data_IF_411921517650
#
_entry.id   IF_411921517650
#
_cell.length_a   1.000
_cell.length_b   1.000
_cell.length_c   1.000
_cell.angle_alpha   90.00
_cell.angle_beta   90.00
_cell.angle_gamma   90.00
#
_symmetry.space_group_name_H-M   'P 1'
#
loop_
_entity.id
_entity.type
_entity.pdbx_description
1 polymer ?
#
# COMPACT_ATOMS: atom_id res chain seq x y z
N UNK A 1 4.51 -58.68 -19.59
CA UNK A 1 4.76 -57.02 -19.87
C UNK A 1 3.56 -56.08 -20.50
N UNK A 2 2.54 -56.45 -20.70
CA UNK A 2 1.58 -55.68 -21.28
C UNK A 2 0.67 -55.26 -20.22
N UNK A 3 0.59 -55.70 -19.38
CA UNK A 3 -0.91 -55.18 -17.93
C UNK A 3 0.06 -54.38 -17.36
N UNK A 4 1.32 -54.07 -16.67
CA UNK A 4 1.97 -52.89 -15.98
C UNK A 4 1.82 -51.55 -16.76
N UNK A 5 1.86 -51.72 -18.06
CA UNK A 5 1.67 -50.03 -18.69
C UNK A 5 0.41 -49.30 -18.46
N UNK A 6 -1.25 -50.55 -18.49
CA UNK A 6 -2.24 -49.67 -18.58
C UNK A 6 -3.03 -49.35 -17.52
N UNK A 7 -1.97 -50.11 -16.19
CA UNK A 7 -2.59 -49.45 -14.57
C UNK A 7 -1.54 -48.04 -14.13
N UNK A 8 -0.55 -48.48 -15.11
CA UNK A 8 0.22 -46.71 -14.58
C UNK A 8 -0.35 -45.77 -15.06
N UNK A 9 -1.20 -45.66 -16.56
CA UNK A 9 -1.85 -44.90 -16.72
C UNK A 9 -3.13 -44.62 -16.26
N UNK A 10 -3.64 -45.36 -15.75
CA UNK A 10 -4.93 -45.55 -14.96
C UNK A 10 -4.59 -44.82 -14.10
N UNK A 11 -4.13 -44.80 -13.39
CA UNK A 11 -3.49 -44.57 -12.30
C UNK A 11 -3.15 -42.73 -12.84
N UNK A 12 -2.20 -42.34 -13.32
CA UNK A 12 -1.83 -40.84 -13.86
C UNK A 12 -3.24 -40.49 -14.02
N UNK A 13 -4.44 -40.98 -14.77
CA UNK A 13 -5.24 -40.16 -15.15
C UNK A 13 -5.95 -39.93 -13.81
N UNK A 14 -6.35 -40.87 -13.20
CA UNK A 14 -7.07 -40.78 -11.84
C UNK A 14 -6.48 -39.68 -11.02
N UNK A 15 -5.28 -39.75 -10.67
CA UNK A 15 -4.60 -38.68 -10.12
C UNK A 15 -4.74 -37.18 -11.15
N UNK A 16 -4.69 -37.06 -12.08
CA UNK A 16 -4.96 -35.80 -12.94
C UNK A 16 -5.91 -35.24 -12.95
N UNK A 17 -7.57 -36.15 -12.59
CA UNK A 17 -8.80 -35.94 -12.73
C UNK A 17 -8.88 -35.69 -10.88
N UNK A 18 -8.21 -36.57 -10.15
CA UNK A 18 -8.65 -35.60 -8.54
C UNK A 18 -8.04 -34.72 -8.50
N UNK A 19 -6.54 -34.47 -8.88
CA UNK A 19 -6.25 -33.08 -8.99
C UNK A 19 -6.97 -31.85 -9.25
N UNK A 20 -7.14 -32.28 -10.59
CA UNK A 20 -8.37 -30.88 -11.10
C UNK A 20 -9.75 -31.24 -10.14
N UNK A 21 -10.33 -32.13 -9.71
CA UNK A 21 -11.06 -31.84 -9.09
C UNK A 21 -11.01 -31.63 -7.84
N UNK A 22 -9.40 -31.25 -7.35
CA UNK A 22 -9.81 -30.71 -6.16
C UNK A 22 -9.13 -29.16 -6.68
N UNK A 23 -8.32 -28.65 -7.36
CA UNK A 23 -8.21 -27.72 -7.83
C UNK A 23 -9.48 -26.41 -8.45
N UNK A 24 -10.87 -27.47 -8.74
CA UNK A 24 -12.20 -26.98 -8.89
C UNK A 24 -13.08 -26.70 -7.79
N UNK A 25 -12.39 -27.23 -6.40
CA UNK A 25 -13.47 -27.19 -5.26
C UNK A 25 -12.63 -26.09 -4.26
N UNK A 26 -12.79 -24.47 -4.81
CA UNK A 26 -13.12 -23.32 -3.81
C UNK A 26 -14.46 -22.98 -4.30
N UNK A 27 -14.84 -23.66 -2.83
CA UNK A 27 -16.35 -23.68 -2.89
C UNK A 27 -17.06 -21.98 -3.31
N UNK A 28 -18.12 -22.05 -4.66
CA UNK A 28 -18.37 -20.47 -4.95
C UNK A 28 -18.44 -20.21 -3.70
N UNK A 29 -18.04 -18.92 -3.72
CA UNK A 29 -18.52 -17.55 -3.29
C UNK A 29 -19.88 -17.52 -2.39
N UNK A 30 -20.08 -17.90 -1.14
CA UNK A 30 -21.80 -17.70 -1.01
C UNK A 30 -22.09 -16.50 -0.83
N UNK A 31 -23.23 -16.84 -0.87
CA UNK A 31 -24.16 -15.21 -1.18
C UNK A 31 -23.86 -14.21 0.75
N UNK A 32 -23.65 -15.01 1.61
CA UNK A 32 -23.61 -14.68 2.65
C UNK A 32 -22.62 -14.18 2.94
N UNK A 33 -21.16 -14.49 2.46
CA UNK A 33 -19.88 -13.89 2.41
C UNK A 33 -20.16 -12.58 1.22
N UNK A 34 -20.65 -12.58 0.51
CA UNK A 34 -20.05 -11.67 -0.50
C UNK A 34 -20.90 -10.45 0.19
N UNK A 35 -22.44 -10.51 0.75
CA UNK A 35 -23.03 -9.72 1.63
C UNK A 35 -22.36 -9.04 2.87
N UNK A 36 -21.91 -10.22 3.51
CA UNK A 36 -20.69 -9.56 4.57
C UNK A 36 -19.83 -8.34 3.93
N UNK A 37 -18.59 -8.71 3.16
CA UNK A 37 -17.80 -8.11 2.44
C UNK A 37 -18.38 -6.75 1.96
N UNK A 38 -19.53 -6.94 1.52
CA UNK A 38 -20.46 -4.89 1.02
C UNK A 38 -20.46 -4.79 2.06
N UNK A 39 -21.32 -4.91 3.02
CA UNK A 39 -21.43 -4.43 4.43
C UNK A 39 -20.34 -3.88 4.63
N UNK A 40 -19.29 -4.57 5.24
CA UNK A 40 -17.76 -3.89 5.79
C UNK A 40 -17.60 -3.00 4.49
N UNK A 41 -17.79 -2.98 3.28
CA UNK A 41 -17.01 -1.51 2.01
C UNK A 41 -17.31 -0.21 2.97
N UNK A 42 -15.97 0.50 2.62
CA UNK A 42 -15.80 1.51 3.31
C UNK A 42 -17.34 3.13 2.35
N UNK A 43 -17.58 2.33 0.92
CA UNK A 43 -18.37 3.12 0.61
C UNK A 43 -19.57 2.56 0.82
N UNK A 44 -20.88 3.43 0.54
CA UNK A 44 -22.57 2.91 0.64
C UNK A 44 -22.76 1.86 -1.19
N UNK A 45 -23.61 1.35 -0.97
CA UNK A 45 -23.87 0.58 -1.96
C UNK A 45 -24.85 -0.25 -1.60
N UNK A 46 -25.94 -0.14 -3.00
CA UNK A 46 -27.08 -0.75 -3.10
C UNK A 46 -27.10 -1.58 -4.86
N UNK A 47 -28.27 -1.86 -4.41
CA UNK A 47 -29.00 -3.23 -5.71
C UNK A 47 -30.30 -2.61 -6.03
N UNK A 48 -30.70 -2.74 -7.45
CA UNK A 48 -31.59 -2.49 -7.59
C UNK A 48 -31.83 -3.21 -8.77
N UNK A 49 -33.52 -4.13 -8.75
CA UNK A 49 -34.09 -4.61 -10.05
C UNK A 49 -34.70 -3.70 -10.81
N UNK A 50 -34.76 -4.52 -11.71
CA UNK A 50 -35.53 -4.12 -13.43
C UNK A 50 -36.39 -2.56 -12.74
N UNK A 51 -37.55 -3.37 -12.09
CA UNK A 51 -38.37 -1.71 -11.51
C UNK A 51 -38.04 -0.61 -10.86
N UNK A 52 -36.22 -0.46 -10.49
CA UNK A 52 -35.35 0.66 -9.45
C UNK A 52 -35.86 0.05 -8.11
N UNK A 53 -36.67 -0.96 -7.63
CA UNK A 53 -36.71 -1.58 -6.52
C UNK A 53 -35.59 -1.90 -5.90
N UNK A 54 -35.47 -1.06 -4.41
CA UNK A 54 -34.17 -1.65 -3.64
C UNK A 54 -34.12 -3.79 -3.53
N UNK A 55 -32.94 -3.93 -4.09
CA UNK A 55 -33.22 -5.64 -3.50
C UNK A 55 -32.11 -5.76 -2.24
N UNK A 56 -31.03 -5.06 -2.61
CA UNK A 56 -29.77 -5.16 -1.00
C UNK A 56 -29.52 -3.71 -1.15
N UNK A 57 -28.93 -3.22 0.41
CA UNK A 57 -28.48 -1.93 0.42
C UNK A 57 -27.72 -2.14 1.85
N UNK A 58 -26.31 -1.86 2.07
CA UNK A 58 -25.90 -1.67 2.98
C UNK A 58 -25.91 -0.56 4.14
N UNK A 59 -25.27 -0.85 5.05
CA UNK A 59 -25.67 0.35 6.65
C UNK A 59 -25.11 1.21 6.12
N UNK A 60 -24.04 1.33 5.04
CA UNK A 60 -23.16 2.73 4.87
C UNK A 60 -23.74 3.52 3.72
N UNK A 61 -24.57 3.06 2.73
CA UNK A 61 -25.56 3.78 1.74
C UNK A 61 -27.06 4.27 3.09
N UNK A 62 -27.42 3.42 3.50
CA UNK A 62 -28.69 3.70 4.71
C UNK A 62 -28.08 4.93 5.18
N UNK A 63 -27.02 5.22 5.50
CA UNK A 63 -26.19 6.10 6.66
C UNK A 63 -26.12 7.38 5.66
N UNK A 64 -25.79 7.20 4.19
CA UNK A 64 -24.93 8.52 3.43
C UNK A 64 -26.97 8.68 2.77
N UNK A 65 -27.66 8.24 2.25
CA UNK A 65 -29.16 8.04 1.75
C UNK A 65 -30.05 8.92 2.78
N UNK A 66 -29.33 9.20 4.32
CA UNK A 66 -30.33 9.46 5.32
C UNK A 66 -31.38 8.91 5.57
N UNK A 67 -31.23 7.55 5.34
CA UNK A 67 -32.27 6.39 5.10
C UNK A 67 -32.89 6.27 7.00
N UNK A 68 -33.94 5.88 7.61
CA UNK A 68 -34.24 5.05 9.22
C UNK A 68 -33.75 3.93 8.66
N UNK A 69 -32.47 3.17 9.82
CA UNK A 69 -31.88 2.03 10.31
C UNK A 69 -33.20 0.89 10.27
N UNK A 70 -34.58 1.07 10.79
CA UNK A 70 -34.90 0.08 10.66
C UNK A 70 -36.29 -0.50 10.41
N UNK A 71 -36.62 0.72 8.98
CA UNK A 71 -36.66 0.38 7.57
C UNK A 71 -36.91 -0.84 7.20
N UNK A 72 -37.71 -1.83 6.82
CA UNK A 72 -37.47 -3.08 5.54
C UNK A 72 -37.47 -2.00 4.50
N UNK A 73 -36.46 -1.06 3.73
CA UNK A 73 -35.72 -0.84 2.51
C UNK A 73 -35.82 -1.93 1.64
N UNK A 74 -36.22 -2.94 1.47
CA UNK A 74 -35.94 -4.12 0.51
C UNK A 74 -37.21 -4.07 0.15
N UNK A 75 -37.58 -3.78 -1.61
CA UNK A 75 -39.31 -3.71 -1.89
C UNK A 75 -39.78 -2.66 -2.17
N UNK A 76 -38.98 -1.08 -1.58
CA UNK A 76 -39.29 -0.48 -1.93
C UNK A 76 -38.21 0.27 -3.46
N UNK A 77 -39.01 1.43 -3.71
CA UNK A 77 -38.68 1.65 -5.20
C UNK A 77 -37.86 3.16 -5.05
N UNK A 78 -36.20 3.01 -5.33
CA UNK A 78 -35.65 4.13 -4.86
C UNK A 78 -36.22 5.34 -5.28
N UNK A 79 -36.85 6.08 -6.30
CA UNK A 79 -37.77 7.29 -6.28
C UNK A 79 -38.41 7.80 -5.25
N UNK A 80 -39.13 6.69 -4.27
CA UNK A 80 -39.75 6.98 -2.52
C UNK A 80 -39.05 7.41 -1.80
N UNK A 81 -37.74 6.78 -1.74
CA UNK A 81 -36.75 7.18 -0.71
C UNK A 81 -36.12 8.06 -1.13
N UNK A 82 -35.32 8.41 -2.39
CA UNK A 82 -34.51 9.79 -2.60
C UNK A 82 -35.07 10.68 -3.43
N UNK A 83 -35.44 11.62 -3.42
CA UNK A 83 -36.05 12.63 -4.52
C UNK A 83 -34.79 13.12 -4.66
N UNK A 84 -34.02 12.54 -5.58
CA UNK A 84 -33.31 13.76 -6.73
C UNK A 84 -33.81 12.94 -8.14
N UNK A 85 -34.30 14.02 -8.65
CA UNK A 85 -34.10 14.11 -10.20
C UNK A 85 -32.94 13.98 -11.28
N UNK A 86 -31.95 13.78 -10.50
CA UNK A 86 -30.35 14.04 -10.82
C UNK A 86 -29.84 12.27 -11.55
N UNK A 87 -30.39 11.87 -9.99
CA UNK A 87 -29.93 10.30 -9.62
C UNK A 87 -30.94 9.34 -10.48
N UNK A 88 -32.33 10.03 -10.61
CA UNK A 88 -33.15 8.82 -11.05
C UNK A 88 -32.71 9.16 -12.83
N UNK A 89 -32.90 10.15 -13.63
CA UNK A 89 -31.70 10.77 -14.73
C UNK A 89 -30.97 9.48 -14.90
N UNK A 90 -30.34 9.45 -14.33
CA UNK A 90 -28.99 8.74 -14.63
C UNK A 90 -29.48 7.06 -14.04
N UNK A 91 -30.33 6.62 -13.65
CA UNK A 91 -31.00 5.20 -13.75
C UNK A 91 -30.90 4.91 -14.84
N UNK A 92 -32.21 6.00 -15.57
CA UNK A 92 -32.54 5.73 -16.98
C UNK A 92 -31.80 6.08 -17.71
N UNK A 93 -30.63 6.82 -17.79
CA UNK A 93 -29.43 6.77 -18.86
C UNK A 93 -28.65 5.73 -18.75
N UNK A 94 -27.67 4.97 -17.62
CA UNK A 94 -27.02 4.15 -17.96
C UNK A 94 -28.00 2.63 -18.25
N UNK A 95 -29.69 2.51 -17.65
CA UNK A 95 -30.18 1.02 -18.21
C UNK A 95 -30.25 1.63 -19.92
N UNK A 96 -30.42 2.71 -20.61
CA UNK A 96 -30.75 2.82 -21.86
C UNK A 96 -29.35 2.55 -22.52
N UNK A 97 -28.74 3.53 -22.16
CA UNK A 97 -27.17 3.07 -22.92
C UNK A 97 -26.11 1.95 -22.69
N UNK A 98 -26.83 1.23 -21.73
CA UNK A 98 -26.27 -0.04 -20.89
C UNK A 98 -24.58 0.26 -20.12
N UNK A 99 -23.99 1.53 -19.67
CA UNK A 99 -23.02 1.93 -19.73
C UNK A 99 -22.78 2.34 -18.40
N UNK A 100 -22.03 2.29 -17.23
CA UNK A 100 -21.75 3.35 -16.04
C UNK A 100 -21.83 4.33 -16.08
N UNK A 101 -22.43 4.96 -15.86
CA UNK A 101 -23.12 6.44 -15.53
C UNK A 101 -22.48 6.73 -14.19
N UNK A 102 -22.04 7.73 -13.88
CA UNK A 102 -21.53 8.80 -12.36
C UNK A 102 -22.43 9.89 -12.74
N UNK A 103 -23.20 10.17 -11.55
CA UNK A 103 -24.41 11.15 -11.30
C UNK A 103 -23.75 11.91 -9.46
N UNK A 104 -23.57 13.92 -9.63
CA UNK A 104 -23.06 13.75 -8.77
C UNK A 104 -24.61 14.69 -8.39
N UNK A 105 -24.99 14.58 -6.76
CA UNK A 105 -26.18 15.78 -6.76
C UNK A 105 -25.39 15.69 -4.80
N UNK A 106 -26.92 16.28 -4.36
CA UNK A 106 -26.62 16.98 -3.01
C UNK A 106 -28.22 16.34 -2.13
N UNK A 107 -28.07 15.82 -1.13
CA UNK A 107 -29.13 15.10 0.06
C UNK A 107 -29.14 16.26 0.70
N UNK A 108 -30.02 17.16 0.76
CA UNK A 108 -29.66 18.53 1.90
C UNK A 108 -28.55 18.93 1.81
N UNK A 109 -27.80 19.23 2.54
CA UNK A 109 -26.29 19.31 2.78
C UNK A 109 -25.18 18.37 2.62
N UNK A 110 -25.52 17.59 2.05
CA UNK A 110 -24.63 16.45 1.83
C UNK A 110 -24.27 16.57 0.11
N UNK A 111 -23.38 16.80 -0.10
CA UNK A 111 -23.07 16.37 -1.60
C UNK A 111 -22.65 15.09 -1.85
N UNK A 112 -23.36 14.53 -2.39
CA UNK A 112 -23.25 13.02 -2.95
C UNK A 112 -22.93 13.02 -4.28
N UNK A 113 -22.32 11.37 -4.16
CA UNK A 113 -21.80 10.88 -5.75
C UNK A 113 -21.89 9.91 -5.86
N UNK A 114 -22.53 9.36 -6.93
CA UNK A 114 -22.98 7.40 -7.28
C UNK A 114 -22.54 7.41 -8.52
N UNK A 115 -22.01 6.40 -8.67
CA UNK A 115 -21.45 5.02 -9.62
C UNK A 115 -22.55 4.53 -9.87
N UNK A 116 -23.05 4.23 -11.02
CA UNK A 116 -24.26 3.64 -11.80
C UNK A 116 -23.40 2.53 -12.63
N UNK A 117 -23.46 0.99 -12.35
CA UNK A 117 -22.91 -0.35 -13.08
C UNK A 117 -23.95 -0.98 -13.25
N UNK A 118 -24.59 -0.89 -14.78
CA UNK A 118 -26.16 -1.99 -15.48
C UNK A 118 -25.04 -3.25 -15.36
N UNK A 119 -26.05 -4.18 -14.80
CA UNK A 119 -25.87 -5.80 -14.72
C UNK A 119 -26.66 -6.60 -15.57
N UNK A 120 -26.80 -7.44 -15.68
CA UNK A 120 -27.77 -8.94 -16.40
C UNK A 120 -29.03 -8.65 -16.02
N UNK A 121 -29.93 -8.89 -16.82
CA UNK A 121 -31.56 -8.88 -16.72
C UNK A 121 -32.08 -7.38 -15.87
N UNK A 122 -31.29 -6.59 -16.36
CA UNK A 122 -31.72 -5.15 -15.95
C UNK A 122 -31.74 -5.09 -14.27
N UNK A 123 -30.74 -5.43 -14.01
CA UNK A 123 -29.94 -5.29 -12.79
C UNK A 123 -29.36 -4.05 -13.01
N UNK A 124 -28.81 -3.63 -11.61
CA UNK A 124 -28.08 -2.47 -11.53
C UNK A 124 -27.02 -2.35 -9.91
N UNK A 125 -25.76 -1.93 -10.03
CA UNK A 125 -25.34 -2.08 -8.84
C UNK A 125 -25.08 -0.36 -8.91
N UNK A 126 -25.32 0.23 -7.00
CA UNK A 126 -25.11 1.72 -7.29
C UNK A 126 -23.83 2.13 -6.31
N UNK A 127 -23.12 2.78 -6.35
CA UNK A 127 -21.87 3.22 -5.56
C UNK A 127 -22.20 4.45 -4.92
N UNK A 128 -22.11 4.94 -3.63
CA UNK A 128 -22.41 5.92 -3.01
C UNK A 128 -21.21 6.26 -2.10
N UNK A 129 -21.07 7.58 -2.58
CA UNK A 129 -19.25 8.52 -1.88
C UNK A 129 -20.33 9.70 -1.88
N UNK A 130 -19.96 10.35 -0.18
CA UNK A 130 -20.09 11.49 0.54
C UNK A 130 -18.55 12.58 -0.44
N UNK A 131 -18.89 13.72 -0.84
CA UNK A 131 -18.21 14.49 -1.46
C UNK A 131 -17.52 15.17 -0.22
N UNK A 132 -17.19 14.58 0.89
CA UNK A 132 -16.65 15.44 2.15
C UNK A 132 -15.80 14.80 2.67
N UNK A 133 -15.82 13.46 1.95
CA UNK A 133 -14.38 12.94 1.76
C UNK A 133 -13.54 13.70 0.69
N UNK A 134 -13.85 14.51 0.37
CA UNK A 134 -12.87 15.31 -0.74
C UNK A 134 -12.35 16.92 0.02
N UNK A 135 -13.45 17.51 0.72
CA UNK A 135 -13.06 17.79 2.09
C UNK A 135 -11.92 17.53 2.95
N UNK A 136 -12.28 16.60 3.06
CA UNK A 136 -11.25 15.81 4.27
C UNK A 136 -10.08 15.44 3.35
N UNK A 137 -10.16 15.45 2.34
CA UNK A 137 -9.07 15.10 2.06
C UNK A 137 -8.15 16.23 1.76
N UNK A 138 -8.90 17.48 1.00
CA UNK A 138 -8.09 18.66 0.74
C UNK A 138 -7.72 19.12 2.45
N UNK A 139 -8.37 18.95 3.27
CA UNK A 139 -8.09 19.21 5.03
C UNK A 139 -6.83 18.11 5.53
N UNK A 140 -6.78 17.08 5.13
CA UNK A 140 -5.90 15.92 5.37
C UNK A 140 -4.40 16.98 4.13
N UNK A 141 -4.80 16.98 3.31
CA UNK A 141 -3.41 17.88 2.25
C UNK A 141 -3.42 19.35 3.04
N UNK A 142 -3.90 20.04 3.49
CA UNK A 142 -3.67 20.97 4.20
C UNK A 142 -2.98 21.15 5.63
N UNK A 143 -3.18 19.79 6.30
CA UNK A 143 -2.81 19.27 7.26
C UNK A 143 -1.14 19.09 6.85
N UNK A 144 -0.96 18.48 6.14
CA UNK A 144 0.30 17.60 5.50
C UNK A 144 1.01 18.53 4.64
N UNK A 145 0.76 19.64 4.61
CA UNK A 145 1.61 21.38 3.96
C UNK A 145 2.17 21.71 5.55
N UNK A 146 0.62 21.97 5.99
CA UNK A 146 1.46 22.34 7.72
C UNK A 146 2.38 21.35 8.06
N UNK A 147 2.40 19.88 8.14
CA UNK A 147 3.55 19.25 8.70
C UNK A 147 4.49 19.33 8.14
N UNK A 148 4.96 19.29 6.81
CA UNK A 148 6.19 19.53 5.87
C UNK A 148 6.51 21.01 6.28
N UNK A 149 5.81 22.38 6.20
CA UNK A 149 6.28 23.24 6.84
C UNK A 149 7.24 23.34 7.90
N UNK A 150 6.42 22.92 9.15
CA UNK A 150 7.55 22.44 10.12
C UNK A 150 8.27 21.37 10.29
N UNK A 151 8.06 20.63 9.67
CA UNK A 151 9.48 19.73 9.38
C UNK A 151 10.99 20.52 8.59
N UNK A 152 10.34 21.36 7.81
CA UNK A 152 11.16 21.86 7.57
C UNK A 152 12.06 23.13 7.48
N UNK A 153 11.07 23.87 8.44
CA UNK A 153 11.48 25.15 9.07
C UNK A 153 12.45 24.76 10.35
N UNK A 154 12.98 23.73 10.93
CA UNK A 154 14.00 23.51 12.04
C UNK A 154 14.76 22.97 11.81
N UNK A 155 15.26 22.50 10.17
CA UNK A 155 16.79 22.43 9.67
C UNK A 155 16.66 23.94 8.52
N UNK A 156 16.19 24.26 8.54
CA UNK A 156 16.26 25.87 8.13
C UNK A 156 16.47 27.42 8.77
N UNK A 157 16.24 26.46 10.63
CA UNK A 157 16.52 27.59 11.34
C UNK A 157 17.96 27.30 11.59
N UNK A 158 18.44 25.84 11.35
CA UNK A 158 19.82 25.60 11.71
C UNK A 158 20.73 25.80 10.55
N UNK A 159 20.34 25.81 9.46
CA UNK A 159 21.30 26.51 8.60
C UNK A 159 21.52 28.25 8.90
N UNK A 160 20.66 29.05 8.92
CA UNK A 160 20.31 30.34 9.21
C UNK A 160 21.22 30.63 10.12
N UNK A 161 20.85 29.72 11.58
CA UNK A 161 21.97 30.16 12.60
C UNK A 161 23.74 29.63 12.30
N UNK A 162 23.71 29.07 11.62
CA UNK A 162 25.05 28.21 11.34
C UNK A 162 25.73 29.49 10.18
N UNK A 163 24.99 29.97 9.39
CA UNK A 163 25.26 30.99 8.28
C UNK A 163 25.53 32.20 9.26
N UNK A 164 24.51 32.55 10.45
CA UNK A 164 25.02 33.84 10.94
C UNK A 164 26.34 33.51 11.71
N UNK A 165 26.65 32.37 12.55
CA UNK A 165 28.02 31.60 13.23
C UNK A 165 29.32 31.98 11.87
N UNK A 166 28.94 31.72 10.86
CA UNK A 166 30.19 31.36 10.21
C UNK A 166 30.36 33.20 9.78
N UNK A 167 29.26 34.21 9.64
CA UNK A 167 29.10 35.59 9.40
C UNK A 167 30.06 36.30 10.28
N UNK A 168 30.04 35.87 11.82
CA UNK A 168 30.33 36.51 12.61
C UNK A 168 31.58 36.15 13.26
N UNK A 169 32.43 34.71 12.61
CA UNK A 169 33.41 34.19 13.06
C UNK A 169 34.48 34.38 11.72
N UNK A 170 35.65 35.01 11.84
CA UNK A 170 36.26 35.04 10.66
C UNK A 170 37.70 33.89 11.13
N UNK A 171 37.58 33.03 11.61
CA UNK A 171 38.59 32.30 12.12
C UNK A 171 38.44 30.38 11.49
N UNK A 172 40.07 29.75 12.18
CA UNK A 172 39.55 28.48 11.58
C UNK A 172 38.94 27.19 12.44
N UNK A 173 37.62 27.91 13.28
CA UNK A 173 36.69 27.09 13.32
C UNK A 173 35.52 27.17 12.58
N UNK A 174 35.77 27.68 11.25
CA UNK A 174 34.43 27.45 10.11
C UNK A 174 34.29 26.04 9.40
N UNK A 175 35.15 25.44 9.47
CA UNK A 175 35.30 24.01 8.92
C UNK A 175 34.42 23.38 9.62
N UNK A 176 34.00 22.94 11.06
CA UNK A 176 33.00 22.36 11.59
C UNK A 176 31.84 22.84 11.32
N UNK A 177 31.42 24.10 11.32
CA UNK A 177 30.18 24.57 10.89
C UNK A 177 30.01 24.88 9.52
N UNK A 178 30.78 24.56 8.44
CA UNK A 178 30.48 23.92 7.41
C UNK A 178 29.60 22.97 6.99
N UNK A 179 30.66 21.83 7.61
CA UNK A 179 30.31 20.32 7.78
C UNK A 179 28.78 20.32 8.31
N UNK A 180 28.90 21.05 9.54
CA UNK A 180 27.04 21.10 10.31
C UNK A 180 26.30 21.74 8.76
N UNK A 181 26.83 22.95 8.18
CA UNK A 181 25.95 23.20 7.35
C UNK A 181 25.50 22.61 5.96
N UNK A 182 26.28 21.69 5.68
CA UNK A 182 26.78 20.37 4.42
C UNK A 182 25.41 19.34 5.09
N UNK A 183 25.60 19.36 6.17
CA UNK A 183 24.99 17.81 6.82
C UNK A 183 23.41 18.46 6.81
N UNK A 184 22.79 19.59 7.48
CA UNK A 184 21.51 19.70 7.32
C UNK A 184 21.04 20.62 6.18
N UNK A 185 22.22 20.81 4.90
CA UNK A 185 21.20 21.14 3.51
C UNK A 185 21.12 19.42 3.03
N UNK A 186 21.88 18.68 2.78
CA UNK A 186 21.88 16.99 2.63
C UNK A 186 20.40 16.36 3.14
N UNK A 187 20.16 16.51 4.63
CA UNK A 187 18.93 16.02 5.26
C UNK A 187 17.87 16.63 4.71
N UNK A 188 18.06 18.30 4.27
CA UNK A 188 16.91 19.12 3.67
C UNK A 188 16.18 18.89 2.19
N UNK A 189 17.47 18.36 1.27
CA UNK A 189 17.65 17.61 -0.01
C UNK A 189 16.68 16.37 0.19
N UNK A 190 16.85 15.63 1.04
CA UNK A 190 16.76 13.89 1.38
C UNK A 190 14.87 14.35 1.43
N UNK A 191 14.33 15.33 2.13
CA UNK A 191 13.17 15.47 2.86
C UNK A 191 12.76 15.78 1.86
N UNK A 192 13.11 17.01 1.17
CA UNK A 192 12.33 17.27 0.21
C UNK A 192 11.77 16.05 -1.04
N UNK A 193 12.95 15.18 -1.61
CA UNK A 193 12.95 14.29 -2.14
C UNK A 193 11.70 13.08 -2.02
N UNK A 194 12.30 12.90 -0.73
CA UNK A 194 11.23 12.14 0.10
C UNK A 194 10.04 12.32 -0.64
N UNK A 195 9.54 13.55 0.03
CA UNK A 195 8.35 14.32 0.04
C UNK A 195 7.51 14.17 -1.23
N UNK A 196 8.34 14.88 -2.47
CA UNK A 196 7.80 14.81 -3.41
C UNK A 196 7.53 13.48 -4.15
N UNK A 197 7.81 12.35 -3.83
CA UNK A 197 8.21 10.71 -4.30
C UNK A 197 6.79 10.37 -3.71
N UNK A 198 6.44 10.83 -2.16
CA UNK A 198 5.10 10.45 -1.44
C UNK A 198 3.80 11.18 -2.23
N UNK A 199 4.05 12.30 -2.32
CA UNK A 199 3.00 12.87 -3.50
C UNK A 199 3.08 12.54 -4.59
N UNK A 200 3.76 12.02 -5.87
CA UNK A 200 3.76 11.47 -6.88
C UNK A 200 3.41 10.06 -6.83
N UNK A 201 3.31 9.10 -6.09
CA UNK A 201 2.91 7.76 -5.86
C UNK A 201 1.53 7.69 -5.43
N UNK A 202 0.93 8.65 -4.21
CA UNK A 202 -0.42 9.04 -3.61
C UNK A 202 -0.88 9.37 -4.68
N UNK A 203 -0.72 9.89 -6.20
CA UNK A 203 -1.69 10.64 -7.63
C UNK A 203 -1.84 8.83 -8.64
N UNK A 204 -0.43 8.15 -8.28
CA UNK A 204 -0.49 6.76 -9.24
C UNK A 204 -1.77 5.68 -8.78
N UNK A 205 -2.58 5.41 -9.95
CA UNK A 205 -3.16 4.68 -9.86
C UNK A 205 -2.43 3.14 -9.52
N UNK A 206 -2.66 1.99 -8.81
CA UNK A 206 -2.06 0.45 -8.87
C UNK A 206 -2.44 0.20 -10.63
N UNK A 207 -1.15 -0.27 -10.86
CA UNK A 207 -0.98 -1.42 -12.05
C UNK A 207 -0.80 -0.44 -13.13
N UNK A 208 -1.27 0.44 -13.34
CA UNK A 208 -1.17 1.65 -14.72
C UNK A 208 0.23 2.46 -14.87
N UNK A 209 1.14 1.40 -14.66
CA UNK A 209 2.52 1.98 -15.21
C UNK A 209 3.63 1.87 -16.47
N UNK A 210 3.41 2.23 -17.50
CA UNK A 210 4.31 2.40 -18.41
C UNK A 210 5.98 1.45 -18.31
N UNK A 211 6.23 2.15 -16.92
CA UNK A 211 7.29 1.84 -16.03
C UNK A 211 7.47 -0.31 -15.68
N UNK A 212 6.09 -0.15 -15.88
CA UNK A 212 6.34 -1.70 -15.58
C UNK A 212 6.95 -2.63 -15.95
N UNK A 213 7.92 -3.49 -15.70
CA UNK A 213 9.01 -4.40 -16.10
C UNK A 213 8.91 -5.92 -15.25
N UNK A 214 9.17 -6.72 -16.32
CA UNK A 214 9.50 -7.88 -15.61
C UNK A 214 11.05 -7.93 -14.39
N UNK A 215 11.40 -8.19 -13.19
CA UNK A 215 11.84 -7.56 -12.26
C UNK A 215 12.48 -9.05 -11.60
N UNK A 216 13.83 -9.13 -10.86
CA UNK A 216 13.88 -9.72 -9.91
C UNK A 216 13.63 -9.29 -8.52
N UNK A 217 13.07 -9.62 -7.44
CA UNK A 217 13.69 -8.95 -6.45
C UNK A 217 14.31 -9.56 -5.10
N UNK A 218 14.89 -10.51 -5.92
CA UNK A 218 16.27 -10.93 -5.53
C UNK A 218 17.40 -9.94 -5.54
N UNK A 219 17.17 -9.79 -7.24
CA UNK A 219 18.21 -8.90 -7.53
C UNK A 219 18.24 -7.24 -7.38
N UNK A 220 17.06 -6.75 -7.14
CA UNK A 220 16.98 -5.69 -6.53
C UNK A 220 17.15 -5.55 -4.97
N UNK A 221 17.18 -6.34 -4.03
CA UNK A 221 17.56 -6.49 -2.95
C UNK A 221 18.87 -6.66 -2.90
N UNK A 222 20.05 -7.10 -3.59
CA UNK A 222 20.66 -7.39 -3.66
C UNK A 222 22.00 -6.08 -4.03
N UNK A 223 21.62 -5.10 -5.29
CA UNK A 223 21.61 -3.99 -5.84
C UNK A 223 21.47 -2.96 -4.49
N UNK A 224 19.89 -2.81 -3.67
CA UNK A 224 19.91 -1.85 -2.76
C UNK A 224 20.96 -2.09 -1.54
N UNK A 225 20.87 -3.07 -1.23
CA UNK A 225 22.03 -3.90 -0.28
C UNK A 225 23.65 -3.19 -0.71
N UNK A 226 24.30 -3.26 -1.64
CA UNK A 226 25.32 -2.67 -2.52
C UNK A 226 25.83 -1.77 -2.18
N UNK A 227 24.73 -0.90 -2.29
CA UNK A 227 24.08 1.01 -2.29
C UNK A 227 24.72 1.08 0.01
N UNK A 228 24.40 0.19 0.60
CA UNK A 228 24.77 0.61 1.80
C UNK A 228 26.03 -0.12 2.52
N UNK A 229 26.25 -0.77 1.96
CA UNK A 229 27.56 -1.61 2.31
C UNK A 229 28.66 -1.12 2.50
N UNK A 230 28.98 0.42 2.37
CA UNK A 230 29.73 1.02 3.07
C UNK A 230 29.67 1.11 4.59
N UNK A 231 28.87 1.66 4.80
CA UNK A 231 28.07 1.79 6.31
C UNK A 231 27.70 0.80 7.41
N UNK A 232 27.50 -0.37 6.41
CA UNK A 232 27.20 -1.87 7.23
C UNK A 232 28.65 -2.11 7.75
N UNK A 233 29.82 -2.27 6.68
CA UNK A 233 31.10 -2.67 6.93
C UNK A 233 31.66 -1.56 7.91
N UNK A 234 31.30 -0.37 8.35
CA UNK A 234 31.50 0.19 9.45
C UNK A 234 31.27 0.07 10.64
N UNK A 235 30.12 -0.71 10.62
CA UNK A 235 29.67 -1.00 11.58
C UNK A 235 29.81 -2.92 11.61
N UNK A 236 30.35 -3.04 10.81
CA UNK A 236 30.27 -5.04 10.88
C UNK A 236 29.28 -5.67 11.33
N UNK A 237 27.78 -4.62 10.44
CA UNK A 237 27.26 -5.59 10.12
C UNK A 237 26.91 -5.86 8.81
N UNK A 238 26.45 -7.67 8.73
CA UNK A 238 26.42 -8.42 7.42
C UNK A 238 24.32 -8.69 7.42
N UNK A 239 24.59 -9.22 6.18
CA UNK A 239 22.76 -9.54 5.46
C UNK A 239 23.21 -10.76 5.00
N UNK A 240 22.26 -11.45 5.64
CA UNK A 240 22.14 -12.70 5.59
C UNK A 240 20.83 -13.17 4.23
N UNK A 241 21.25 -13.58 3.15
CA UNK A 241 20.48 -14.15 2.04
C UNK A 241 20.00 -15.18 2.01
N UNK A 242 20.35 -15.95 2.79
CA UNK A 242 19.97 -17.62 2.33
C UNK A 242 19.39 -18.06 2.18
N UNK A 243 17.74 -17.63 2.41
CA UNK A 243 16.80 -17.85 2.21
C UNK A 243 16.16 -17.00 1.65
N UNK A 244 16.61 -16.69 0.40
CA UNK A 244 16.74 -15.94 -0.69
C UNK A 244 16.14 -16.21 -2.18
N UNK A 245 15.39 -17.10 -3.07
CA UNK A 245 15.37 -17.30 -3.83
C UNK A 245 15.21 -16.84 -5.13
N UNK A 246 14.96 -17.27 -6.20
CA UNK A 246 14.99 -15.85 -7.29
C UNK A 246 13.01 -15.79 -7.19
N UNK A 247 12.32 -14.62 -7.39
CA UNK A 247 11.75 -14.38 -6.79
C UNK A 247 11.08 -13.17 -7.90
N UNK A 248 10.71 -13.56 -9.40
CA UNK A 248 10.23 -12.73 -10.51
C UNK A 248 8.98 -12.20 -10.35
N UNK A 249 8.72 -11.10 -10.44
CA UNK A 249 7.33 -10.04 -10.37
C UNK A 249 7.22 -8.94 -11.55
N UNK A 250 6.24 -8.28 -11.44
CA UNK A 250 5.98 -7.22 -12.74
C UNK A 250 5.96 -5.53 -11.77
N UNK A 251 6.91 -4.91 -11.91
CA UNK A 251 6.81 -3.74 -11.13
C UNK A 251 8.04 -2.29 -12.01
N UNK A 252 8.02 -1.34 -11.20
CA UNK A 252 8.51 -0.30 -11.39
C UNK A 252 9.92 -0.64 -10.24
N UNK A 253 10.68 -0.72 -11.12
CA UNK A 253 12.37 -1.82 -10.87
C UNK A 253 13.01 -0.05 -10.08
N UNK A 254 12.73 1.10 -9.76
CA UNK A 254 12.88 2.28 -9.08
C UNK A 254 12.26 2.69 -7.97
N UNK A 255 11.18 2.28 -8.06
CA UNK A 255 9.73 2.45 -6.62
C UNK A 255 10.24 1.08 -5.69
N UNK A 256 10.58 0.04 -6.11
CA UNK A 256 11.05 -1.17 -5.77
C UNK A 256 12.49 -1.22 -5.24
N UNK A 257 13.07 -0.68 -5.69
CA UNK A 257 14.47 -0.59 -5.50
C UNK A 257 14.53 0.11 -4.10
N UNK A 258 14.08 1.78 -4.03
CA UNK A 258 13.72 2.62 -3.29
C UNK A 258 13.22 1.87 -1.91
N UNK A 259 11.94 1.10 -2.03
CA UNK A 259 11.35 0.49 -1.09
C UNK A 259 12.34 -0.09 -0.07
N UNK A 260 13.31 -1.56 -1.05
CA UNK A 260 14.01 -1.85 -0.08
C UNK A 260 15.31 -1.16 -0.15
N UNK A 261 15.36 0.20 -0.03
CA UNK A 261 16.83 0.77 0.57
C UNK A 261 16.19 1.42 1.80
N UNK A 262 15.00 1.43 1.72
CA UNK A 262 13.94 2.19 2.91
C UNK A 262 13.91 1.20 3.70
N UNK A 263 13.82 -0.02 4.00
CA UNK A 263 13.58 -0.78 4.59
C UNK A 263 15.10 -1.46 5.49
N UNK A 264 15.87 -1.76 4.06
CA UNK A 264 17.39 -1.92 4.73
C UNK A 264 18.34 -0.73 5.72
N UNK A 265 18.00 0.43 5.32
CA UNK A 265 18.50 1.53 6.22
C UNK A 265 17.84 1.35 7.55
N UNK A 266 16.79 1.24 7.71
CA UNK A 266 15.96 1.38 8.87
C UNK A 266 16.13 -0.15 9.09
N UNK A 267 16.65 -1.36 8.72
CA UNK A 267 17.04 -1.85 9.13
C UNK A 267 18.32 -1.90 10.28
N UNK A 268 19.49 -1.59 9.44
CA UNK A 268 20.55 -1.30 9.50
C UNK A 268 20.65 -0.06 10.61
N UNK A 269 19.99 0.77 10.71
CA UNK A 269 19.85 1.95 12.06
C UNK A 269 19.86 1.70 13.53
N UNK A 270 18.29 0.07 13.39
CA UNK A 270 18.36 0.09 14.49
C UNK A 270 19.21 -1.49 14.70
N UNK A 271 19.80 -2.14 14.04
CA UNK A 271 20.54 -3.18 14.65
C UNK A 271 21.85 -2.87 15.46
N UNK A 272 21.97 -3.85 16.10
CA UNK A 272 23.60 -3.60 16.80
C UNK A 272 25.18 -3.75 15.78
N UNK A 273 25.73 -3.02 16.39
CA UNK A 273 26.95 -3.59 15.73
C UNK A 273 27.69 -5.12 15.72
N UNK A 274 28.13 -5.43 14.71
CA UNK A 274 28.81 -6.48 14.88
C UNK A 274 27.50 -7.99 14.48
N UNK A 275 26.17 -7.46 14.49
CA UNK A 275 25.79 -8.29 14.25
C UNK A 275 25.02 -8.31 12.94
N UNK A 276 23.72 -9.55 12.42
CA UNK A 276 23.46 -9.51 11.10
C UNK A 276 22.05 -9.02 11.02
N UNK A 277 21.61 -8.38 10.19
CA UNK A 277 20.23 -7.73 9.12
C UNK A 277 19.55 -9.55 8.47
N UNK A 278 18.64 -10.23 9.03
CA UNK A 278 18.02 -11.37 8.46
C UNK A 278 16.95 -11.07 7.66
N UNK A 279 17.37 -11.19 6.13
CA UNK A 279 16.52 -11.33 4.95
C UNK A 279 15.69 -12.64 4.65
N UNK A 280 14.48 -12.93 4.16
CA UNK A 280 14.23 -13.88 3.64
C UNK A 280 13.29 -13.54 2.62
N UNK A 281 13.00 -14.77 1.03
CA UNK A 281 11.72 -13.80 0.45
C UNK A 281 11.30 -15.97 0.68
N UNK A 282 10.05 -15.56 0.41
CA UNK A 282 8.86 -16.91 0.26
C UNK A 282 7.87 -16.97 -0.17
N UNK A 283 7.70 -17.32 -1.13
CA UNK A 283 6.26 -17.64 -1.93
C UNK A 283 5.08 -18.23 -1.56
N UNK A 284 3.90 -17.55 -1.16
CA UNK A 284 2.98 -17.88 -1.10
C UNK A 284 1.55 -17.67 -2.04
N UNK A 285 1.12 -18.78 -2.79
CA UNK A 285 0.26 -18.58 -3.49
C UNK A 285 1.09 -17.33 -4.81
N UNK A 286 -0.09 -16.33 -4.87
CA UNK A 286 0.13 -15.50 -5.93
C UNK A 286 0.84 -14.32 -5.73
N UNK A 287 1.76 -14.43 -4.63
CA UNK A 287 2.36 -13.40 -3.56
C UNK A 287 4.02 -13.87 -3.14
N UNK A 288 4.62 -12.89 -3.53
CA UNK A 288 6.19 -13.16 -2.59
C UNK A 288 5.84 -12.09 -1.25
N UNK A 289 6.40 -12.90 -0.11
CA UNK A 289 6.78 -12.41 0.91
C UNK A 289 8.15 -11.76 1.06
N UNK A 290 8.30 -11.15 0.97
CA UNK A 290 10.15 -10.24 1.63
C UNK A 290 10.12 -9.89 3.59
N UNK A 291 10.13 -10.25 3.80
CA UNK A 291 10.73 -10.45 5.19
C UNK A 291 12.07 -9.80 5.64
N UNK A 292 12.44 -8.38 6.22
CA UNK A 292 13.46 -7.90 6.75
C UNK A 292 13.20 -7.67 8.29
N UNK A 293 14.35 -8.87 9.05
CA UNK A 293 14.37 -8.89 10.35
C UNK A 293 15.90 -7.83 10.51
N UNK A 294 15.56 -7.22 11.66
CA UNK A 294 17.12 -6.43 12.72
C UNK A 294 16.71 -7.09 13.80
N UNK A 295 18.16 -7.17 14.37
CA UNK A 295 18.51 -7.60 15.82
C UNK A 295 18.41 -6.32 17.04
N UNK A 296 17.49 -5.45 16.79
CA UNK A 296 17.16 -3.99 17.60
C UNK A 296 16.28 -4.82 18.37
N UNK A 297 16.04 -3.26 19.14
CA UNK A 297 14.91 -3.19 20.45
C UNK A 297 13.20 -3.68 20.30
N UNK A 298 13.43 -3.86 18.80
CA UNK A 298 11.76 -4.05 18.29
C UNK A 298 11.06 -2.83 18.51
N UNK A 299 9.75 -2.23 18.04
CA UNK A 299 8.85 -1.40 18.00
C UNK A 299 8.26 -1.39 19.68
N UNK A 300 7.60 -0.49 19.94
CA UNK A 300 6.62 0.21 20.77
C UNK A 300 5.14 -0.38 20.39
N UNK A 301 4.53 -0.56 21.19
CA UNK A 301 3.16 -0.81 21.11
C UNK A 301 2.51 0.60 20.21
N UNK A 302 3.17 1.60 20.34
CA UNK A 302 2.64 3.12 19.98
C UNK A 302 3.59 2.74 18.90
N UNK A 303 4.39 2.43 18.38
CA UNK A 303 5.27 2.46 17.11
C UNK A 303 4.44 1.40 16.42
N UNK A 304 3.56 0.41 16.28
CA UNK A 304 3.26 -0.40 15.76
C UNK A 304 2.23 0.16 15.38
N UNK A 305 1.23 1.09 15.51
CA UNK A 305 0.38 1.74 14.92
C UNK A 305 0.36 3.02 14.38
N UNK A 306 1.51 3.38 14.28
CA UNK A 306 2.17 4.98 13.59
C UNK A 306 3.18 5.03 12.45
N UNK A 307 4.15 3.96 12.77
CA UNK A 307 5.21 3.72 12.15
C UNK A 307 5.25 3.69 10.59
N UNK A 308 4.03 3.73 9.76
CA UNK A 308 3.75 4.18 8.63
C UNK A 308 3.20 5.33 8.57
N UNK A 309 2.70 6.18 9.66
CA UNK A 309 2.56 7.50 9.67
C UNK A 309 3.66 8.41 8.81
N UNK A 310 3.07 9.51 8.52
CA UNK A 310 4.62 10.77 7.70
C UNK A 310 5.22 11.17 8.89
N UNK A 311 6.31 11.46 8.56
CA UNK A 311 7.03 12.09 9.68
C UNK A 311 7.00 11.46 11.39
N UNK A 312 6.69 10.02 11.17
CA UNK A 312 6.48 8.99 12.56
C UNK A 312 8.17 8.84 13.22
N UNK A 313 8.50 9.56 14.27
CA UNK A 313 9.15 9.17 14.43
C UNK A 313 9.25 8.08 16.34
N UNK A 314 9.75 6.39 16.33
CA UNK A 314 9.89 6.37 17.78
C UNK A 314 10.75 7.21 18.38
N UNK A 315 11.04 6.90 19.92
CA UNK A 315 11.60 7.10 21.08
C UNK A 315 13.46 7.26 20.17
N UNK A 316 13.76 8.77 20.41
CA UNK A 316 14.71 8.76 19.79
C UNK A 316 15.95 8.63 20.80
N UNK A 317 15.51 7.96 22.73
CA UNK A 317 16.60 7.08 22.83
C UNK A 317 16.66 5.63 23.15
N UNK A 318 15.97 5.57 22.45
CA UNK A 318 16.06 4.07 21.28
C UNK A 318 17.09 3.87 20.24
N UNK A 319 17.58 5.00 19.86
CA UNK A 319 18.01 4.87 18.46
C UNK A 319 19.84 5.07 18.94
N UNK A 320 20.76 3.98 18.79
CA UNK A 320 22.08 3.85 18.65
C UNK A 320 22.53 4.86 17.85
N UNK A 321 22.22 5.18 16.39
CA UNK A 321 22.95 5.92 15.33
C UNK A 321 22.65 6.84 15.72
N UNK A 322 23.53 8.25 15.22
CA UNK A 322 23.39 9.41 15.31
C UNK A 322 23.06 9.80 13.96
N UNK A 323 22.35 9.22 12.98
CA UNK A 323 21.81 9.16 11.76
C UNK A 323 20.23 9.69 12.08
N UNK A 324 20.24 10.79 12.34
CA UNK A 324 17.94 11.16 12.25
C UNK A 324 17.61 10.69 11.16
N UNK A 325 16.59 9.68 11.11
CA UNK A 325 15.45 9.55 9.74
C UNK A 325 14.80 10.67 9.41
N UNK A 326 14.39 10.95 8.44
CA UNK A 326 13.18 11.62 7.86
C UNK A 326 11.89 11.26 8.62
N UNK A 327 11.83 10.37 8.93
CA UNK A 327 10.35 9.47 9.00
C UNK A 327 9.28 9.41 7.76
N UNK A 328 9.34 9.24 6.98
CA UNK A 328 9.15 9.09 5.81
C UNK A 328 9.38 7.88 4.92
N UNK A 329 10.58 7.37 5.40
CA UNK A 329 11.03 6.09 4.81
C UNK A 329 10.10 5.02 4.82
N UNK A 330 9.61 4.65 5.55
CA UNK A 330 8.09 3.85 5.83
C UNK A 330 6.86 3.98 5.43
N UNK A 331 6.78 5.06 5.38
CA UNK A 331 5.55 5.54 4.42
C UNK A 331 5.39 5.24 3.29
N UNK A 332 6.80 5.78 2.89
CA UNK A 332 7.28 5.35 1.00
C UNK A 332 7.26 4.21 0.69
N UNK A 333 8.03 3.07 1.51
CA UNK A 333 7.56 1.80 1.51
C UNK A 333 5.95 0.92 1.58
N UNK A 334 5.34 1.91 2.41
CA UNK A 334 3.88 1.14 2.13
C UNK A 334 3.51 1.88 1.36
N UNK A 335 3.83 3.18 0.56
CA UNK A 335 2.76 3.45 -0.33
C UNK A 335 3.48 2.66 -1.63
N UNK A 336 4.28 2.45 -1.86
CA UNK A 336 5.10 1.62 -3.23
C UNK A 336 4.46 0.30 -3.04
N UNK A 337 4.45 -0.46 -1.62
CA UNK A 337 3.69 -1.65 -1.83
C UNK A 337 2.26 -1.00 -1.90
N UNK A 338 1.53 -0.33 -2.01
CA UNK A 338 0.00 -0.51 -2.42
C UNK A 338 -0.12 0.25 -3.63
N UNK A 339 1.01 0.75 -4.43
CA UNK A 339 1.25 1.36 -5.73
C UNK A 339 1.03 -0.03 -6.75
N UNK A 340 2.24 -1.20 -6.24
CA UNK A 340 2.25 -3.01 -6.75
C UNK A 340 1.19 -3.56 -6.59
N UNK A 341 0.07 -2.83 -5.63
CA UNK A 341 -1.20 -3.95 -5.38
C UNK A 341 -0.71 -4.96 -4.42
N UNK A 342 0.21 -4.93 -3.46
CA UNK A 342 0.92 -5.40 -2.11
C UNK A 342 0.32 -4.85 -1.12
N UNK A 343 0.56 -4.84 -0.10
CA UNK A 343 0.64 -4.53 1.29
C UNK A 343 2.11 -4.66 2.04
N UNK A 344 2.65 -3.95 3.11
CA UNK A 344 3.39 -3.56 4.36
C UNK A 344 3.03 -3.66 5.63
N UNK A 345 3.54 -4.86 6.41
CA UNK A 345 3.07 -5.29 7.85
C UNK A 345 4.40 -4.90 8.45
N UNK A 346 4.48 -4.54 10.09
CA UNK A 346 5.37 -4.89 11.17
C UNK A 346 5.10 -5.35 12.18
N UNK A 347 5.47 -5.85 12.83
CA UNK A 347 5.70 -6.91 14.05
C UNK A 347 7.59 -7.26 15.06
N UNK A 348 7.08 -7.38 16.06
CA UNK A 348 8.02 -8.02 16.60
C UNK A 348 8.05 -9.06 16.65
N UNK A 349 9.70 -9.52 16.59
CA UNK A 349 10.40 -10.99 16.70
C UNK A 349 10.31 -11.47 17.67
N UNK A 350 9.63 -13.28 17.34
CA UNK A 350 9.42 -13.60 18.88
C UNK A 350 11.17 -14.08 19.98
N UNK A 351 11.90 -14.21 18.62
CA UNK A 351 13.63 -14.12 19.31
C UNK A 351 14.11 -12.80 19.45
N UNK A 352 13.16 -11.80 20.00
CA UNK A 352 13.72 -10.20 19.70
C UNK A 352 14.04 -9.27 18.12
N UNK A 353 13.90 -8.22 18.15
CA UNK A 353 13.98 -7.38 16.98
C UNK A 353 12.76 -7.04 16.32
N UNK A 354 13.05 -6.11 15.13
CA UNK A 354 12.04 -5.56 14.51
C UNK A 354 11.68 -6.56 13.37
N UNK A 355 10.77 -6.94 12.66
CA UNK A 355 10.51 -7.64 11.49
C UNK A 355 9.24 -6.60 11.01
N UNK A 356 9.69 -6.73 9.54
CA UNK A 356 9.06 -5.84 8.53
C UNK A 356 8.90 -6.55 7.16
N UNK A 357 7.16 -6.66 7.02
CA UNK A 357 6.96 -7.69 5.89
C UNK A 357 6.34 -6.85 4.84
N UNK A 358 7.01 -7.36 3.40
CA UNK A 358 6.53 -6.25 2.22
C UNK A 358 6.34 -7.47 1.56
N UNK A 359 4.91 -7.61 1.08
CA UNK A 359 4.04 -8.60 0.44
C UNK A 359 3.70 -7.89 -1.20
N UNK A 360 4.01 -8.55 -2.25
CA UNK A 360 3.96 -8.12 -3.65
C UNK A 360 3.36 -9.29 -4.41
N UNK A 361 2.28 -8.93 -5.35
CA UNK A 361 1.71 -9.56 -6.59
C UNK A 361 3.28 -10.31 -7.15
N UNK A 362 3.02 -11.52 -7.49
CA UNK A 362 3.87 -12.10 -8.64
C UNK A 362 3.34 -11.63 -9.65
N UNK A 363 4.72 -11.41 -10.41
CA UNK A 363 3.86 -11.20 -12.26
C UNK A 363 3.86 -12.38 -12.64
N UNK A 364 2.78 -12.54 -13.68
CA UNK A 364 3.06 -13.98 -14.66
C UNK A 364 4.07 -14.69 -14.77
N UNK A 365 4.64 -15.19 -14.60
CA UNK A 365 6.28 -15.50 -15.61
C UNK A 365 5.45 -15.66 -16.80
N UNK A 366 6.79 -14.98 -17.95
CA UNK A 366 6.43 -15.31 -19.05
C UNK A 366 6.33 -16.78 -19.60
N UNK A 367 5.00 -17.36 -19.88
CA UNK A 367 5.12 -18.77 -20.54
C UNK A 367 6.50 -19.61 -20.97
N UNK A 368 7.49 -20.20 -20.92
CA UNK A 368 8.92 -20.67 -21.65
C UNK A 368 8.22 -20.40 -22.83
N UNK A 369 8.83 -19.72 -23.68
CA UNK A 369 8.77 -19.82 -25.43
C UNK A 369 8.57 -21.37 -26.13
N UNK A 370 7.72 -22.04 -26.14
CA UNK A 370 7.76 -23.10 -27.42
C UNK A 370 8.46 -22.49 -28.43
N UNK A 371 9.86 -22.68 -28.41
CA UNK A 371 10.47 -22.81 -29.71
C UNK A 371 10.16 -24.22 -30.85
N UNK A 372 10.16 -23.30 -32.27
CA UNK A 372 9.35 -24.17 -32.77
C UNK A 372 10.38 -25.80 -33.37
#
# INVERSE_FOLDING_TARGET
MLIGWGLARAAASWRRRSLQARALAVPPLSRSQLLAWLNAAPHGWLALDRASTIQAINTKAEYLLQLPADSLLRGEELSQLVHSPELEEAVQRSRRLERAQRVEWSLGTEPLEATLLPGEDGWMAVWLSSRRSLESQLDQQSRWVSDVAHELKTPLTALLLVGDSLAAQATRSNVVLIERLQRELERLRELVGDLLELSRLENSLPGDDERYRCLDLRDLLAEAWSSLRPLADQRAVSLDLAACPSAPLRGDGSRLHRALLNLLDNALRYTPDGTAIDVEISGTGQWWELTVRDRGCGFSDTDLKHLFERFYRGDPSRVRSRRSGSGLGLAIVQQIALTHGGRVEARNHPAGGALVELVLPRGESPLPSVSP
#
